data_IF_577399440423
#
_entry.id   IF_577399440423
#
_cell.length_a   1.000
_cell.length_b   1.000
_cell.length_c   1.000
_cell.angle_alpha   90.00
_cell.angle_beta   90.00
_cell.angle_gamma   90.00
#
_symmetry.space_group_name_H-M   'P 1'
#
loop_
_entity.id
_entity.type
_entity.pdbx_description
1 polymer ?
#
# COMPACT_ATOMS: atom_id res chain seq x y z
N UNK A 1 14.61 21.76 3.23
CA UNK A 1 13.42 20.58 3.41
C UNK A 1 13.64 20.30 4.67
N UNK A 2 12.69 20.02 5.44
CA UNK A 2 12.54 19.53 7.02
C UNK A 2 12.26 18.24 7.12
N UNK A 3 12.79 17.18 7.01
CA UNK A 3 13.04 15.66 7.59
C UNK A 3 12.14 15.50 8.80
N UNK A 4 11.39 14.15 8.58
CA UNK A 4 10.99 14.01 9.98
C UNK A 4 11.87 13.04 10.95
N UNK A 5 12.17 13.38 12.00
CA UNK A 5 13.23 12.48 12.61
C UNK A 5 12.65 11.21 13.44
N UNK A 6 11.47 11.13 12.94
CA UNK A 6 10.98 9.62 13.99
C UNK A 6 10.48 8.38 12.42
N UNK A 7 11.18 8.86 11.55
CA UNK A 7 10.79 7.99 10.09
C UNK A 7 11.30 6.76 10.31
N UNK A 8 11.48 6.58 11.36
CA UNK A 8 12.07 5.00 11.41
C UNK A 8 11.00 4.56 12.54
N UNK A 9 10.35 4.91 13.23
CA UNK A 9 9.45 4.74 14.01
C UNK A 9 8.19 4.35 13.35
N UNK A 10 7.68 5.23 12.86
CA UNK A 10 6.48 5.88 11.93
C UNK A 10 6.49 4.60 11.05
N UNK A 11 7.78 4.54 10.16
CA UNK A 11 8.02 3.36 8.53
C UNK A 11 7.85 2.30 9.68
N UNK A 12 7.97 1.64 10.44
CA UNK A 12 8.09 -0.08 11.30
C UNK A 12 6.61 0.51 11.54
N UNK A 13 6.04 1.14 12.63
CA UNK A 13 4.44 0.96 12.70
C UNK A 13 3.41 0.60 11.37
N UNK A 14 3.79 1.93 10.53
CA UNK A 14 2.81 1.63 9.25
C UNK A 14 2.94 0.30 8.49
N UNK A 15 4.25 -0.65 8.43
CA UNK A 15 4.66 -1.68 7.64
C UNK A 15 3.56 -2.96 8.50
N UNK A 16 3.79 -2.79 10.17
CA UNK A 16 3.17 -3.87 10.59
C UNK A 16 1.54 -3.77 10.45
N UNK A 17 1.50 -2.46 10.52
CA UNK A 17 0.20 -2.36 10.44
C UNK A 17 -0.75 -2.69 9.02
N UNK A 18 0.50 -2.04 7.82
CA UNK A 18 -0.37 -2.44 6.20
C UNK A 18 -0.11 -4.06 6.69
N UNK A 19 0.85 -4.67 6.77
CA UNK A 19 0.46 -5.84 6.58
C UNK A 19 -0.34 -7.06 7.73
N UNK A 20 -0.83 -6.05 8.99
CA UNK A 20 -1.93 -7.26 9.59
C UNK A 20 -3.08 -6.82 8.75
N UNK A 21 -3.40 -6.12 7.83
CA UNK A 21 -4.40 -6.02 7.39
C UNK A 21 -4.52 -6.65 6.15
N UNK A 22 -3.70 -6.83 4.84
CA UNK A 22 -3.25 -7.15 3.64
C UNK A 22 -3.23 -8.33 4.15
N UNK A 23 -2.46 -9.28 4.93
CA UNK A 23 -2.27 -10.60 4.63
C UNK A 23 -3.75 -11.48 4.96
N UNK A 24 -5.25 -11.09 5.51
CA UNK A 24 -6.03 -11.09 5.22
C UNK A 24 -6.26 -12.35 4.12
N UNK A 25 -6.51 -13.19 4.03
CA UNK A 25 -7.02 -14.35 2.85
C UNK A 25 -8.21 -14.04 2.07
N UNK A 26 -9.39 -13.61 2.55
CA UNK A 26 -10.87 -12.77 1.96
C UNK A 26 -9.99 -10.97 1.41
N UNK A 27 -10.14 -11.10 -0.04
CA UNK A 27 -10.15 -9.98 -0.66
C UNK A 27 -10.82 -8.76 -0.27
N UNK A 28 -12.13 -9.12 -0.41
CA UNK A 28 -12.79 -7.82 0.83
C UNK A 28 -12.45 -7.37 1.92
N UNK A 29 -12.47 -8.09 2.72
CA UNK A 29 -11.42 -7.83 4.02
C UNK A 29 -10.65 -6.95 3.97
N UNK A 30 -9.84 -7.29 3.13
CA UNK A 30 -8.12 -6.71 2.97
C UNK A 30 -8.45 -5.52 2.60
N UNK A 31 -9.32 -5.27 1.33
CA UNK A 31 -9.69 -3.97 0.85
C UNK A 31 -10.23 -3.26 1.79
N UNK A 32 -11.38 -3.50 2.62
CA UNK A 32 -12.04 -2.93 3.44
C UNK A 32 -10.73 -2.26 4.68
N UNK A 33 -9.97 -3.39 5.17
CA UNK A 33 -9.19 -3.07 6.51
C UNK A 33 -7.83 -1.72 5.68
N UNK A 34 -7.67 -1.85 4.41
CA UNK A 34 -6.69 -0.97 4.09
C UNK A 34 -7.12 0.12 3.31
N UNK A 35 -8.81 0.46 3.42
CA UNK A 35 -9.59 1.78 3.11
C UNK A 35 -8.66 3.23 3.85
N UNK A 36 -8.71 2.97 5.13
CA UNK A 36 -8.41 4.21 5.48
C UNK A 36 -6.81 4.68 5.45
N UNK A 37 -5.81 3.94 4.93
CA UNK A 37 -4.42 4.11 4.78
C UNK A 37 -4.85 4.52 3.04
N UNK A 38 -5.39 5.24 2.31
CA UNK A 38 -5.19 5.87 0.62
C UNK A 38 -6.70 7.07 1.19
N UNK A 39 -6.16 8.14 0.47
CA UNK A 39 -7.00 8.94 0.73
C UNK A 39 -7.37 8.96 -0.26
N UNK A 40 -9.21 9.89 -1.07
CA UNK A 40 -9.51 9.12 -2.01
C UNK A 40 -9.51 9.72 -3.58
N UNK A 41 -8.57 10.57 -3.26
CA UNK A 41 -8.15 11.56 -4.42
C UNK A 41 -6.40 11.68 -5.03
N UNK A 42 -5.67 11.95 -4.12
CA UNK A 42 -4.23 11.73 -3.65
C UNK A 42 -3.52 10.53 -3.51
N UNK A 43 -3.81 9.36 -3.38
CA UNK A 43 -2.95 8.08 -3.14
C UNK A 43 -2.87 7.97 -5.02
N UNK A 44 -1.68 6.84 -5.13
CA UNK A 44 -1.19 6.95 -6.29
C UNK A 44 -0.99 5.39 -6.17
N UNK A 45 -1.11 4.41 -6.65
CA UNK A 45 -0.21 2.63 -7.24
C UNK A 45 0.20 2.74 -8.02
N UNK A 46 0.76 1.80 -8.56
CA UNK A 46 1.69 1.15 -9.82
C UNK A 46 1.57 -0.56 -9.69
N UNK A 47 1.07 -1.07 -9.78
CA UNK A 47 0.73 -2.57 -9.83
C UNK A 47 0.87 -2.98 -10.99
N UNK A 48 2.17 -3.85 -11.30
CA UNK A 48 2.79 -4.69 -11.93
C UNK A 48 2.80 -3.46 -13.41
N UNK A 49 3.12 -2.16 -12.90
CA UNK A 49 2.89 -0.91 -14.09
C UNK A 49 2.02 -0.82 -14.35
N UNK A 50 0.69 -1.13 -14.01
CA UNK A 50 -0.37 -0.51 -14.43
C UNK A 50 -0.46 0.80 -13.31
N UNK A 51 -0.82 1.88 -13.66
CA UNK A 51 -0.87 2.82 -12.74
C UNK A 51 -2.77 3.11 -11.93
N UNK A 52 -2.87 3.16 -10.81
CA UNK A 52 -4.58 3.52 -10.66
C UNK A 52 -4.26 4.68 -9.66
N UNK A 53 -5.41 5.47 -9.65
CA UNK A 53 -5.67 6.70 -9.21
C UNK A 53 -6.83 6.95 -7.84
N UNK A 54 -6.46 7.04 -6.92
CA UNK A 54 -7.82 7.09 -5.55
C UNK A 54 -7.98 5.83 -4.53
N UNK A 55 -8.43 6.03 -3.85
CA UNK A 55 -8.59 4.55 -2.81
C UNK A 55 -9.68 4.00 -3.70
N UNK A 56 -10.52 4.15 -4.27
CA UNK A 56 -11.32 3.33 -5.05
C UNK A 56 -10.78 2.32 -6.07
N UNK A 57 -9.99 3.33 -6.94
CA UNK A 57 -9.40 2.60 -7.95
C UNK A 57 -8.09 1.68 -7.53
N UNK A 58 -7.32 2.02 -6.00
CA UNK A 58 -6.53 1.04 -5.34
C UNK A 58 -7.39 -0.26 -4.94
N UNK A 59 -8.00 -0.47 -4.35
CA UNK A 59 -8.90 -1.04 -3.68
C UNK A 59 -9.38 -2.16 -4.60
N UNK A 60 -9.70 -1.76 -5.69
CA UNK A 60 -9.94 -2.58 -6.27
C UNK A 60 -9.09 -3.64 -7.36
N UNK A 61 -7.83 -3.27 -7.06
CA UNK A 61 -6.92 -4.70 -7.59
C UNK A 61 -6.52 -5.30 -6.21
N UNK A 62 -7.03 -5.54 -5.09
CA UNK A 62 -6.98 -6.05 -4.12
C UNK A 62 -7.28 -7.72 -3.90
N UNK A 63 -7.87 -8.13 -5.01
CA UNK A 63 -8.52 -9.42 -5.53
C UNK A 63 -7.59 -10.47 -5.15
N UNK A 64 -8.20 -11.31 -4.26
CA UNK A 64 -7.88 -12.83 -3.63
C UNK A 64 -7.46 -13.34 -5.73
N UNK A 65 -6.28 -13.86 -5.82
CA UNK A 65 -6.10 -14.84 -7.03
C UNK A 65 -5.59 -16.14 -6.62
N UNK A 66 -5.55 -17.58 -6.76
CA UNK A 66 -5.12 -19.15 -6.40
C UNK A 66 -3.92 -19.04 -6.82
N UNK A 67 -2.88 -17.76 -7.07
CA UNK A 67 -1.36 -18.20 -7.73
C UNK A 67 -0.22 -18.50 -6.57
N UNK A 68 0.76 -19.02 -7.04
CA UNK A 68 1.46 -19.42 -5.85
C UNK A 68 2.52 -18.42 -5.07
N UNK A 69 2.74 -18.17 -3.67
CA UNK A 69 3.77 -17.42 -3.37
C UNK A 69 4.86 -17.14 -4.03
N UNK A 70 4.84 -16.21 -4.70
CA UNK A 70 6.10 -15.38 -5.36
C UNK A 70 6.56 -14.12 -4.39
N UNK A 71 7.63 -13.74 -4.15
CA UNK A 71 8.19 -12.73 -4.00
C UNK A 71 8.39 -11.40 -4.10
N UNK A 72 7.80 -10.60 -3.86
CA UNK A 72 7.65 -9.26 -4.21
C UNK A 72 8.71 -8.31 -3.85
N UNK A 73 8.25 -7.15 -4.47
CA UNK A 73 8.80 -5.84 -4.32
C UNK A 73 7.67 -4.65 -4.12
N UNK A 74 7.71 -4.10 -2.25
CA UNK A 74 6.78 -2.91 -2.58
C UNK A 74 7.33 -1.48 -1.68
N UNK A 75 6.97 -0.70 -2.93
CA UNK A 75 7.34 0.72 -1.72
C UNK A 75 6.13 1.58 -1.22
N UNK A 76 6.44 2.23 -0.37
CA UNK A 76 5.66 3.10 0.08
C UNK A 76 6.34 4.71 0.24
N UNK A 77 5.32 5.80 0.01
CA UNK A 77 5.50 7.30 0.20
C UNK A 77 4.70 7.57 0.87
N UNK A 78 4.43 7.65 2.38
CA UNK A 78 3.88 8.18 3.26
C UNK A 78 4.33 9.76 2.91
N UNK A 79 2.27 10.46 3.32
CA UNK A 79 2.29 11.78 3.17
C UNK A 79 1.76 12.78 4.75
N UNK A 80 2.38 13.31 5.23
CA UNK A 80 1.50 13.67 6.35
C UNK A 80 0.08 14.29 5.95
N UNK A 81 -1.17 13.75 6.59
CA UNK A 81 -2.58 14.70 6.51
C UNK A 81 -2.28 15.48 7.54
N UNK A 82 -3.26 16.81 7.49
CA UNK A 82 -3.79 17.58 8.11
C UNK A 82 -3.96 17.41 9.64
N UNK A 83 -4.27 16.51 10.16
CA UNK A 83 -4.73 16.01 11.57
C UNK A 83 -3.07 15.46 11.78
N UNK A 84 -2.05 15.84 11.44
CA UNK A 84 -0.65 15.07 12.27
C UNK A 84 -0.88 13.22 11.86
N UNK A 85 -1.80 12.54 10.77
CA UNK A 85 -1.98 11.37 10.32
C UNK A 85 -0.78 10.87 9.34
N UNK A 86 -0.68 9.97 8.79
CA UNK A 86 -0.35 9.82 7.63
C UNK A 86 -1.15 8.98 6.51
N UNK A 87 -0.82 8.96 5.38
CA UNK A 87 -1.77 8.33 4.04
C UNK A 87 -0.57 7.57 3.44
N UNK A 88 -0.89 6.79 2.10
CA UNK A 88 -0.11 6.51 1.28
C UNK A 88 -0.53 7.63 0.08
N UNK A 89 0.56 8.04 -0.02
CA UNK A 89 0.42 9.02 -1.17
C UNK A 89 1.33 8.38 -2.29
N UNK A 90 2.43 7.66 -2.30
CA UNK A 90 2.79 6.72 -3.50
C UNK A 90 2.32 5.20 -3.42
N UNK A 91 2.31 4.47 -4.25
CA UNK A 91 2.64 3.03 -3.88
C UNK A 91 3.10 2.77 -5.12
N UNK A 92 4.06 1.64 -5.42
CA UNK A 92 4.54 0.50 -5.99
C UNK A 92 4.95 -1.00 -5.68
N UNK A 93 4.22 -1.71 -6.49
CA UNK A 93 4.27 -3.45 -6.16
C UNK A 93 4.49 -3.88 -7.30
N UNK A 94 5.58 -4.87 -7.29
CA UNK A 94 6.32 -5.66 -8.20
C UNK A 94 6.30 -6.87 -7.42
N UNK A 95 6.03 -8.00 -8.25
CA UNK A 95 6.61 -9.30 -8.05
C UNK A 95 7.70 -9.86 -8.77
N UNK A 96 8.31 -9.76 -8.30
CA UNK A 96 9.50 -10.42 -8.43
C UNK A 96 10.06 -11.83 -9.17
N UNK A 97 9.58 -12.08 -10.43
CA UNK A 97 9.82 -13.03 -10.88
C UNK A 97 10.86 -13.26 -11.90
N UNK A 98 11.64 -14.20 -12.14
CA UNK A 98 12.48 -14.05 -12.57
C UNK A 98 12.36 -14.62 -14.12
N UNK A 99 12.62 -13.95 -14.96
CA UNK A 99 12.60 -13.92 -16.09
C UNK A 99 13.71 -14.91 -16.84
N UNK A 100 13.50 -15.94 -17.47
CA UNK A 100 14.54 -17.16 -17.09
C UNK A 100 14.54 -16.52 -19.33
#
# INVERSE_FOLDING_TARGET
MSFNPDYENIATAFVQHYYSKFDQGDGMARAQGLSDLYDPENSYMTFEGVQCKGRDGILAKFSTDDDPINPFSQIFILRPNSSGSYFIGNEIFRLDLHNN
#
